data_IF_087863591785
#
_entry.id   IF_087863591785
#
_cell.length_a   1.000
_cell.length_b   1.000
_cell.length_c   1.000
_cell.angle_alpha   90.00
_cell.angle_beta   90.00
_cell.angle_gamma   90.00
#
_symmetry.space_group_name_H-M   'P 1'
#
loop_
_entity.id
_entity.type
_entity.pdbx_description
1 polymer ?
#
# COMPACT_ATOMS: atom_id res chain seq x y z
N UNK A 1 -18.63 4.83 -11.74
CA UNK A 1 -18.11 4.46 -12.06
C UNK A 1 -17.42 3.51 -11.43
N UNK A 2 -17.48 2.24 -10.50
CA UNK A 2 -16.56 1.46 -9.72
C UNK A 2 -16.02 0.20 -10.59
N UNK A 3 -15.26 0.33 -11.19
CA UNK A 3 -14.27 -1.03 -11.60
C UNK A 3 -13.71 -1.74 -11.07
N UNK A 4 -15.03 -3.09 -11.59
CA UNK A 4 -14.44 -4.06 -10.36
C UNK A 4 -12.85 -4.81 -10.39
N UNK A 5 -12.30 -4.90 -9.22
CA UNK A 5 -10.80 -5.02 -9.80
C UNK A 5 -11.12 -7.08 -9.00
N UNK A 6 -11.23 -8.09 -9.78
CA UNK A 6 -11.34 -9.46 -8.99
C UNK A 6 -10.01 -9.63 -9.11
N UNK A 7 -8.69 -8.84 -8.59
CA UNK A 7 -7.55 -9.24 -8.15
C UNK A 7 -6.80 -8.36 -6.79
N UNK A 8 -7.78 -8.10 -6.37
CA UNK A 8 -7.15 -6.95 -5.20
C UNK A 8 -6.71 -8.21 -3.88
N UNK A 9 -5.54 -7.58 -3.55
CA UNK A 9 -5.09 -8.47 -2.47
C UNK A 9 -5.59 -8.82 -1.26
N UNK A 10 -5.65 -10.29 -1.15
CA UNK A 10 -6.74 -10.84 0.48
C UNK A 10 -5.35 -11.75 0.63
N UNK A 11 -5.63 -11.66 2.67
CA UNK A 11 -5.04 -11.97 3.27
C UNK A 11 -4.42 -11.15 4.70
N UNK A 12 -3.52 -11.40 5.46
CA UNK A 12 -3.04 -10.84 6.44
C UNK A 12 -2.13 -9.51 6.41
N UNK A 13 -2.02 -8.70 6.77
CA UNK A 13 -0.91 -7.17 6.19
C UNK A 13 0.17 -8.03 6.56
N UNK A 14 1.28 -7.61 5.79
CA UNK A 14 2.53 -8.04 6.15
C UNK A 14 3.26 -6.82 6.39
N UNK A 15 4.29 -6.85 6.93
CA UNK A 15 5.34 -6.23 7.70
C UNK A 15 5.83 -4.91 6.65
N UNK A 16 5.80 -5.45 5.28
CA UNK A 16 6.54 -4.64 3.94
C UNK A 16 5.20 -3.85 3.61
N UNK A 17 3.71 -4.20 3.70
CA UNK A 17 2.64 -3.38 3.95
C UNK A 17 2.19 -2.47 4.68
N UNK A 18 2.90 -2.79 5.91
CA UNK A 18 2.41 -1.48 7.36
C UNK A 18 3.44 -0.81 7.24
N UNK A 19 5.01 -1.08 6.51
CA UNK A 19 6.19 0.14 6.34
C UNK A 19 5.84 1.21 5.21
N UNK A 20 5.14 0.50 4.51
CA UNK A 20 4.86 1.39 3.29
C UNK A 20 3.52 2.20 3.32
N UNK A 21 2.73 1.59 4.23
CA UNK A 21 1.39 2.50 4.89
C UNK A 21 1.95 3.27 5.80
N UNK A 22 2.48 3.29 6.76
CA UNK A 22 2.60 4.10 7.56
C UNK A 22 3.86 5.27 6.83
N UNK A 23 4.40 5.12 5.89
CA UNK A 23 5.03 6.23 5.23
C UNK A 23 4.30 6.97 4.01
N UNK A 24 3.43 5.84 3.40
CA UNK A 24 2.53 7.06 3.00
C UNK A 24 1.74 7.66 3.66
N UNK A 25 1.47 7.38 4.97
CA UNK A 25 0.33 8.35 5.45
C UNK A 25 1.27 9.84 6.41
N UNK A 26 2.68 9.53 6.40
CA UNK A 26 3.50 10.46 7.11
C UNK A 26 3.68 11.66 5.82
N UNK A 27 4.12 11.16 4.53
CA UNK A 27 4.26 12.07 3.48
C UNK A 27 2.77 12.81 2.96
N UNK A 28 2.09 12.00 3.23
CA UNK A 28 0.64 12.50 2.62
C UNK A 28 0.34 13.86 3.59
N UNK A 29 0.45 13.34 5.27
CA UNK A 29 0.17 15.00 6.08
C UNK A 29 1.20 15.70 5.64
N UNK A 30 2.45 15.47 5.31
CA UNK A 30 3.36 16.67 5.21
C UNK A 30 2.96 17.61 3.62
N UNK A 31 1.98 16.99 3.06
CA UNK A 31 1.68 17.58 1.43
C UNK A 31 2.56 17.24 0.51
N UNK A 32 3.59 16.67 0.64
CA UNK A 32 4.75 16.49 -0.50
C UNK A 32 4.85 15.52 -1.43
N UNK A 33 3.61 14.77 -1.50
CA UNK A 33 3.41 13.52 -2.71
C UNK A 33 3.09 14.20 -3.99
N UNK A 34 3.16 13.78 -4.81
CA UNK A 34 2.95 14.59 -6.14
C UNK A 34 1.40 13.95 -6.25
N UNK A 35 0.62 14.22 -5.64
CA UNK A 35 -1.11 14.13 -6.08
C UNK A 35 -2.05 15.01 -6.36
N UNK A 36 -3.05 14.31 -6.60
CA UNK A 36 -4.20 16.10 -7.01
C UNK A 36 -4.62 16.47 -6.19
N UNK A 37 -4.96 17.35 -5.81
CA UNK A 37 -5.81 17.94 -4.67
C UNK A 37 -6.86 17.48 -4.64
N UNK A 38 -7.58 17.26 -3.43
CA UNK A 38 -9.16 16.43 -3.28
C UNK A 38 -8.69 14.40 -3.18
N UNK A 39 -7.60 14.19 -3.46
CA UNK A 39 -7.27 13.08 -3.31
C UNK A 39 -7.49 12.65 -1.85
N UNK A 40 -8.21 11.28 -1.52
CA UNK A 40 -8.48 11.12 -0.33
C UNK A 40 -7.31 10.17 0.52
N UNK A 41 -6.91 10.04 1.17
CA UNK A 41 -5.43 8.93 1.76
C UNK A 41 -6.35 7.79 1.57
N UNK A 42 -7.60 7.68 1.91
CA UNK A 42 -7.89 5.96 1.91
C UNK A 42 -7.63 5.36 0.33
N UNK A 43 -8.44 6.22 -0.94
CA UNK A 43 -8.46 6.13 -2.01
C UNK A 43 -6.70 6.11 -2.46
N UNK A 44 -5.68 7.14 -2.23
CA UNK A 44 -4.47 6.87 -2.48
C UNK A 44 -3.74 4.93 -1.87
N UNK A 45 -4.38 5.09 -0.47
CA UNK A 45 -3.49 3.57 0.28
C UNK A 45 -4.52 2.77 -0.81
N UNK A 46 -5.28 2.38 -0.83
CA UNK A 46 -5.92 1.30 -1.93
C UNK A 46 -5.66 1.20 -3.03
N UNK A 47 -5.23 2.42 -3.72
CA UNK A 47 -4.46 2.16 -5.10
C UNK A 47 -2.70 1.86 -4.99
N UNK A 48 -2.15 2.24 -3.96
CA UNK A 48 -0.67 1.87 -3.45
C UNK A 48 -0.85 0.37 -3.23
N UNK A 49 -1.60 0.12 -1.96
CA UNK A 49 -1.39 -1.38 -2.42
C UNK A 49 -2.57 -2.49 -2.92
N UNK A 50 -2.85 -2.14 -4.25
CA UNK A 50 -3.73 -2.77 -4.89
C UNK A 50 -4.94 -4.01 -4.28
N UNK A 51 -5.09 -2.98 -3.30
CA UNK A 51 -6.59 -3.69 -2.56
C UNK A 51 -8.10 -2.62 -2.48
N UNK A 52 -8.81 -3.38 -1.86
CA UNK A 52 -10.15 -3.17 -1.76
C UNK A 52 -10.27 -1.50 -0.81
N UNK A 53 -10.88 -0.19 -1.06
CA UNK A 53 -10.86 0.31 -0.36
C UNK A 53 -11.37 0.15 1.72
N UNK A 54 -12.49 -1.00 1.21
CA UNK A 54 -12.93 -1.71 2.66
C UNK A 54 -11.99 -2.00 3.50
N UNK A 55 -11.01 -2.72 2.91
CA UNK A 55 -9.36 -3.22 3.22
C UNK A 55 -8.89 -2.26 4.14
N UNK A 56 -8.59 -1.26 4.00
CA UNK A 56 -8.46 0.20 4.63
C UNK A 56 -9.01 0.42 5.54
N UNK A 57 -10.73 0.32 5.12
CA UNK A 57 -11.49 1.20 6.66
C UNK A 57 -11.44 0.11 7.62
N UNK A 58 -11.43 -1.27 7.21
CA UNK A 58 -10.90 -2.60 8.13
C UNK A 58 -9.86 -2.53 9.09
N UNK A 59 -9.02 -2.32 8.65
CA UNK A 59 -7.60 -1.99 9.41
C UNK A 59 -7.66 -1.11 10.31
N UNK A 60 -7.93 0.45 9.75
CA UNK A 60 -7.84 1.50 10.19
C UNK A 60 -9.43 2.01 11.04
N UNK A 61 -9.34 1.28 12.19
CA UNK A 61 -10.49 1.60 12.91
C UNK A 61 -10.26 1.86 14.45
N UNK A 62 -11.16 2.01 15.07
CA UNK A 62 -10.98 2.55 16.39
C UNK A 62 -10.46 3.52 16.79
N UNK A 63 -8.88 3.40 17.31
CA UNK A 63 -8.21 4.53 18.22
C UNK A 63 -7.25 4.51 16.71
N UNK A 64 -6.63 3.99 15.92
CA UNK A 64 -6.14 4.12 14.74
C UNK A 64 -6.95 4.47 13.37
N UNK A 65 -7.97 4.98 13.55
CA UNK A 65 -8.87 5.43 12.06
C UNK A 65 -8.02 6.70 11.68
N UNK A 66 -8.45 6.85 10.49
CA UNK A 66 -7.62 7.47 9.32
C UNK A 66 -8.59 8.97 9.42
N UNK A 67 -9.85 8.62 9.48
CA UNK A 67 -10.71 9.44 9.60
C UNK A 67 -11.24 10.32 8.01
N UNK A 68 -11.77 11.09 7.80
CA UNK A 68 -11.84 11.73 6.32
C UNK A 68 -10.91 13.19 6.09
N UNK A 69 -9.56 12.45 5.78
CA UNK A 69 -7.99 13.17 5.23
C UNK A 69 -8.13 13.26 3.96
N UNK A 70 -8.02 14.10 3.39
CA UNK A 70 -7.97 14.68 1.88
C UNK A 70 -6.61 15.15 1.57
N UNK A 71 -5.70 15.10 0.91
CA UNK A 71 -4.50 15.34 0.18
C UNK A 71 -4.99 17.55 0.03
N UNK A 72 -3.75 17.72 0.64
CA UNK A 72 -3.72 19.11 0.73
C UNK A 72 -1.97 19.22 0.45
N UNK A 73 -1.65 19.89 -0.93
CA UNK A 73 -0.34 20.18 -1.40
C UNK A 73 0.40 21.44 -0.02
N UNK A 74 1.71 21.05 0.14
CA UNK A 74 2.45 22.22 0.40
C UNK A 74 2.62 23.12 0.01
N UNK A 75 3.18 24.60 0.37
CA UNK A 75 3.87 25.23 0.14
C UNK A 75 5.35 24.91 -0.90
N UNK A 76 5.23 25.69 -2.07
CA UNK A 76 6.77 24.83 -2.74
C UNK A 76 8.20 25.56 -2.62
N UNK A 77 8.65 25.20 -1.65
CA UNK A 77 10.01 25.32 -1.24
C UNK A 77 10.99 24.76 -1.22
N UNK A 78 12.53 25.19 -1.49
CA UNK A 78 13.74 24.39 -1.58
C UNK A 78 13.31 22.93 -0.31
N UNK A 79 13.13 23.29 1.04
CA UNK A 79 13.00 22.19 1.81
C UNK A 79 11.87 21.53 1.50
N UNK A 80 11.08 21.73 1.38
CA UNK A 80 9.95 20.71 0.66
C UNK A 80 10.33 20.27 -0.92
N UNK A 81 11.10 20.31 -1.25
CA UNK A 81 11.35 19.94 -2.72
C UNK A 81 12.42 18.99 -2.04
N UNK A 82 13.24 19.12 -1.00
CA UNK A 82 14.19 17.81 -1.12
C UNK A 82 13.58 16.86 -0.58
N UNK A 83 12.50 16.59 0.66
CA UNK A 83 11.81 16.23 1.66
C UNK A 83 10.72 15.20 0.24
N UNK A 84 10.20 16.21 -0.95
CA UNK A 84 9.86 15.49 -1.83
C UNK A 84 10.21 14.38 -2.83
N UNK A 85 11.55 14.66 -2.77
CA UNK A 85 12.58 14.22 -3.58
C UNK A 85 12.94 12.53 -2.18
N UNK A 86 12.89 12.91 -1.30
CA UNK A 86 13.33 11.67 -0.42
C UNK A 86 12.07 10.86 -0.41
N UNK A 87 11.17 11.08 -0.31
CA UNK A 87 9.58 10.54 -0.08
C UNK A 87 9.64 9.84 -1.22
N UNK A 88 9.91 9.74 -2.77
CA UNK A 88 9.57 9.43 -3.57
C UNK A 88 10.81 8.10 -3.45
N UNK A 89 11.86 8.67 -3.36
CA UNK A 89 13.13 7.46 -3.28
C UNK A 89 12.59 6.12 -2.18
N UNK A 90 11.91 6.61 -1.19
CA UNK A 90 11.46 5.88 0.21
C UNK A 90 10.73 5.23 -0.50
N UNK A 91 9.45 5.80 -0.87
CA UNK A 91 8.57 5.26 -1.23
C UNK A 91 8.60 3.84 -2.28
N UNK A 92 9.41 4.27 -3.09
CA UNK A 92 10.01 3.26 -4.37
C UNK A 92 10.36 2.32 -3.91
N UNK A 93 11.33 2.39 -2.62
CA UNK A 93 12.05 1.27 -1.93
C UNK A 93 11.16 0.39 -1.47
N UNK A 94 10.31 0.83 -0.87
CA UNK A 94 8.93 0.36 0.08
C UNK A 94 8.13 -0.87 -0.76
N UNK A 95 8.12 0.16 -1.70
CA UNK A 95 7.13 -0.61 -3.63
C UNK A 95 7.90 -1.59 -3.31
N UNK A 96 9.11 -1.84 -3.77
CA UNK A 96 9.60 -2.50 -4.19
C UNK A 96 9.66 -3.75 -3.68
N UNK A 97 10.10 -3.77 -2.46
CA UNK A 97 10.33 -4.47 -1.04
C UNK A 97 8.65 -5.11 -0.58
N UNK A 98 7.80 -4.25 -1.24
CA UNK A 98 6.39 -4.93 -0.83
C UNK A 98 6.42 -6.21 -2.02
N UNK A 99 6.44 -5.74 -3.30
CA UNK A 99 6.11 -6.28 -4.24
C UNK A 99 6.93 -7.28 -4.76
N UNK A 100 8.19 -7.79 -4.11
CA UNK A 100 9.29 -8.42 -3.92
C UNK A 100 8.40 -9.62 -2.83
N UNK A 101 8.04 -9.49 -1.92
CA UNK A 101 6.90 -10.36 -1.12
C UNK A 101 5.85 -10.78 -1.90
N UNK A 102 4.88 -10.10 -3.03
CA UNK A 102 4.17 -10.45 -3.19
C UNK A 102 4.41 -11.56 -4.13
N UNK A 103 5.31 -11.97 -4.62
CA UNK A 103 5.52 -12.72 -5.96
C UNK A 103 6.27 -14.09 -4.71
N UNK A 104 6.99 -13.68 -3.72
CA UNK A 104 6.99 -14.60 -2.90
C UNK A 104 5.91 -15.36 -2.22
N UNK A 105 5.20 -14.74 -1.81
CA UNK A 105 3.79 -14.89 -1.62
C UNK A 105 2.98 -15.93 -2.65
N UNK A 106 3.33 -16.09 -3.88
CA UNK A 106 2.16 -16.54 -5.13
C UNK A 106 2.93 -17.33 -5.13
N UNK A 107 4.37 -17.66 -5.61
CA UNK A 107 5.23 -19.46 -5.24
C UNK A 107 4.79 -20.01 -4.46
N UNK A 108 4.79 -19.85 -3.19
CA UNK A 108 4.34 -20.60 -2.24
C UNK A 108 3.14 -20.99 -2.30
N UNK A 109 2.34 -20.35 -2.69
CA UNK A 109 0.77 -21.21 -3.35
C UNK A 109 0.70 -22.05 -4.00
N UNK A 110 1.79 -21.84 -5.40
CA UNK A 110 1.78 -22.69 -6.65
C UNK A 110 2.41 -24.00 -5.84
N UNK A 111 3.76 -24.18 -5.50
CA UNK A 111 4.18 -24.96 -4.96
C UNK A 111 3.67 -25.85 -3.94
N UNK A 112 2.72 -25.63 -3.50
CA UNK A 112 1.68 -26.50 -2.49
C UNK A 112 1.28 -27.67 -3.22
N UNK A 113 0.84 -27.56 -4.24
CA UNK A 113 0.04 -28.03 -5.70
C UNK A 113 0.85 -29.49 -5.44
N UNK A 114 2.13 -29.92 -5.43
CA UNK A 114 3.26 -30.51 -6.20
C UNK A 114 3.67 -31.43 -4.95
N UNK A 115 2.76 -31.89 -4.02
CA UNK A 115 3.39 -32.95 -3.01
C UNK A 115 2.15 -34.25 -4.06
N UNK A 116 2.79 -34.58 -4.85
CA UNK A 116 2.23 -36.38 -5.23
C UNK A 116 2.27 -37.39 -3.99
N UNK A 117 1.20 -37.87 -3.37
CA UNK A 117 1.12 -39.00 -2.27
C UNK A 117 2.03 -40.16 -3.31
N UNK A 118 3.07 -40.56 -3.84
CA UNK A 118 3.16 -42.01 -4.34
C UNK A 118 2.79 -42.94 -2.90
N UNK A 119 1.70 -43.26 -2.62
CA UNK A 119 1.41 -44.35 -1.83
C UNK A 119 0.83 -45.74 -2.79
N UNK A 120 1.93 -46.26 -2.70
CA UNK A 120 0.83 -48.13 -3.33
C UNK A 120 2.24 -48.59 -4.58
N UNK A 121 2.11 -49.99 -3.60
CA UNK A 121 3.32 -50.81 -4.43
C UNK A 121 3.99 -51.43 -3.62
#
# INVERSE_FOLDING_TARGET
MATMNAMSRKGKWTSEEEALTARIIHYFSLGVLQLPDGTTLRAYLAQKLDCDPMRITKKFTGTNCLGKRVYHSCERTTATYEVAKQAVEELAELEARFQARLERNKEKRTGILGIEHTKTG
#
